data_IF_320674562717
#
_entry.id   IF_320674562717
#
_cell.length_a   1.000
_cell.length_b   1.000
_cell.length_c   1.000
_cell.angle_alpha   90.00
_cell.angle_beta   90.00
_cell.angle_gamma   90.00
#
_symmetry.space_group_name_H-M   'P 1'
#
loop_
_entity.id
_entity.type
_entity.pdbx_description
1 polymer ?
#
# COMPACT_ATOMS: atom_id res chain seq x y z
N UNK A 1 -10.48 3.96 -3.84
CA UNK A 1 -9.42 4.29 -5.02
C UNK A 1 -8.06 4.09 -5.17
N UNK A 2 -7.17 3.42 -4.42
CA UNK A 2 -6.29 2.81 -4.09
C UNK A 2 -6.40 1.28 -4.95
N UNK A 3 -7.23 0.57 -4.76
CA UNK A 3 -7.73 -0.84 -5.47
C UNK A 3 -7.92 -0.53 -7.04
N UNK A 4 -8.71 0.63 -7.45
CA UNK A 4 -8.87 1.24 -8.40
C UNK A 4 -7.50 1.23 -9.26
N UNK A 5 -6.68 2.04 -8.67
CA UNK A 5 -5.34 1.85 -9.51
C UNK A 5 -4.38 1.10 -9.48
N UNK A 6 -3.94 0.42 -8.80
CA UNK A 6 -3.71 -0.87 -8.18
C UNK A 6 -4.40 -1.93 -9.68
N UNK A 7 -5.71 -2.27 -9.77
CA UNK A 7 -6.35 -2.66 -10.20
C UNK A 7 -5.98 -2.29 -11.94
N UNK A 8 -5.54 -1.16 -12.33
CA UNK A 8 -5.33 -0.63 -13.60
C UNK A 8 -3.93 -1.58 -13.86
N UNK A 9 -2.80 -1.70 -13.15
CA UNK A 9 -1.61 -2.42 -13.67
C UNK A 9 -1.83 -3.82 -13.85
N UNK A 10 -2.73 -4.82 -13.34
CA UNK A 10 -3.43 -6.02 -13.69
C UNK A 10 -3.81 -5.91 -14.81
N UNK A 11 -3.48 -5.61 -15.75
CA UNK A 11 -3.83 -5.54 -17.47
C UNK A 11 -3.80 -6.66 -18.11
N UNK A 12 -4.45 -7.72 -17.52
CA UNK A 12 -5.00 -8.83 -17.71
C UNK A 12 -6.63 -9.71 -18.11
N UNK A 13 -6.69 -10.05 -19.25
CA UNK A 13 -8.26 -10.56 -19.00
C UNK A 13 -8.74 -11.59 -18.43
N UNK A 14 -7.33 -12.53 -17.70
CA UNK A 14 -7.99 -13.31 -16.50
C UNK A 14 -8.45 -12.69 -15.20
N UNK A 15 -9.15 -13.13 -14.92
CA UNK A 15 -9.99 -12.84 -13.41
C UNK A 15 -8.28 -12.92 -12.74
N UNK A 16 -7.96 -12.17 -11.99
CA UNK A 16 -6.72 -11.96 -11.06
C UNK A 16 -7.56 -11.58 -9.47
N UNK A 17 -7.51 -12.38 -8.77
CA UNK A 17 -7.85 -12.20 -7.48
C UNK A 17 -7.23 -11.54 -6.44
N UNK A 18 -7.58 -10.69 -5.96
CA UNK A 18 -6.50 -9.62 -4.86
C UNK A 18 -7.17 -9.78 -4.14
N UNK A 19 -6.61 -10.24 -2.41
CA UNK A 19 -6.98 -10.51 -1.24
C UNK A 19 -5.97 -9.05 -0.38
N UNK A 20 -6.72 -7.86 0.03
CA UNK A 20 -6.32 -6.86 0.86
C UNK A 20 -6.44 -7.13 1.98
N UNK A 21 -5.00 -7.38 2.78
CA UNK A 21 -5.30 -8.13 4.29
C UNK A 21 -4.95 -6.59 4.95
N UNK A 22 -5.80 -6.75 5.68
CA UNK A 22 -5.39 -5.69 6.73
C UNK A 22 -5.22 -6.20 8.62
N UNK A 23 -4.84 -5.91 9.55
CA UNK A 23 -4.18 -6.59 10.69
C UNK A 23 -4.09 -5.52 11.54
N UNK A 24 -5.55 -4.78 11.99
CA UNK A 24 -5.49 -3.80 12.87
C UNK A 24 -5.72 -5.00 14.41
N UNK A 25 -4.67 -4.78 14.86
CA UNK A 25 -4.75 -5.04 16.44
C UNK A 25 -4.98 -6.74 16.53
N UNK A 26 -4.28 -7.38 15.63
CA UNK A 26 -4.77 -9.16 15.51
C UNK A 26 -5.57 -9.41 15.18
N UNK A 27 -6.84 -8.29 14.40
CA UNK A 27 -7.63 -9.22 13.48
C UNK A 27 -7.24 -9.32 12.30
N UNK A 28 -7.48 -10.25 11.37
CA UNK A 28 -7.37 -10.57 9.54
C UNK A 28 -8.49 -10.04 9.29
N UNK A 29 -8.49 -9.00 8.64
CA UNK A 29 -9.39 -8.50 7.72
C UNK A 29 -9.12 -8.37 6.28
N UNK A 30 -10.18 -9.33 5.60
CA UNK A 30 -10.14 -9.62 3.87
C UNK A 30 -10.72 -9.18 3.01
N UNK A 31 -10.53 -8.27 2.35
CA UNK A 31 -11.41 -7.72 1.31
C UNK A 31 -10.93 -8.62 0.00
N UNK A 32 -11.96 -9.16 -0.76
CA UNK A 32 -11.65 -10.19 -2.03
C UNK A 32 -12.72 -9.63 -3.03
N UNK A 33 -12.10 -9.88 -4.11
CA UNK A 33 -12.98 -10.05 -5.50
C UNK A 33 -14.15 -11.28 -5.70
N UNK A 34 -13.77 -12.21 -5.29
CA UNK A 34 -14.46 -13.64 -4.97
C UNK A 34 -14.04 -14.48 -3.88
N UNK A 35 -15.33 -14.62 -3.40
CA UNK A 35 -15.57 -15.12 -2.02
C UNK A 35 -15.12 -16.68 -1.70
N UNK A 36 -15.27 -17.21 -2.80
CA UNK A 36 -15.34 -18.80 -3.11
C UNK A 36 -13.58 -19.48 -3.32
N UNK A 37 -12.99 -18.55 -3.93
CA UNK A 37 -11.94 -18.77 -3.57
C UNK A 37 -10.63 -18.32 -2.60
N UNK A 38 -11.23 -17.11 -1.64
CA UNK A 38 -11.00 -17.08 -0.71
C UNK A 38 -10.35 -17.72 0.50
N UNK A 39 -11.96 -18.29 1.00
CA UNK A 39 -11.97 -19.13 2.12
C UNK A 39 -10.42 -20.30 2.48
N UNK A 40 -9.89 -21.18 1.62
CA UNK A 40 -9.06 -21.76 2.05
C UNK A 40 -7.59 -20.90 2.19
N UNK A 41 -7.55 -19.60 1.67
CA UNK A 41 -6.39 -18.48 2.07
C UNK A 41 -6.49 -17.99 3.53
N UNK A 42 -7.84 -17.56 3.68
CA UNK A 42 -8.32 -17.21 4.68
C UNK A 42 -8.17 -18.23 6.33
N UNK A 43 -8.63 -19.65 6.00
CA UNK A 43 -8.59 -20.36 6.70
C UNK A 43 -6.97 -20.92 7.08
N UNK A 44 -5.85 -20.60 5.82
CA UNK A 44 -4.32 -21.05 5.84
C UNK A 44 -4.07 -19.59 7.13
N UNK A 45 -3.65 -18.42 6.38
CA UNK A 45 -3.79 -17.42 7.56
C UNK A 45 -4.23 -17.44 8.17
N UNK A 46 -5.28 -17.37 8.21
CA UNK A 46 -5.91 -17.36 10.24
C UNK A 46 -5.29 -18.72 11.21
N UNK A 47 -4.96 -20.01 10.58
CA UNK A 47 -4.23 -20.83 10.88
C UNK A 47 -2.65 -20.81 11.42
N UNK A 48 -2.50 -19.55 10.58
CA UNK A 48 -0.42 -19.56 10.60
C UNK A 48 -0.40 -17.90 12.00
N UNK A 49 -1.86 -17.37 11.79
CA UNK A 49 -1.60 -16.18 13.04
C UNK A 49 -1.66 -17.12 14.30
N UNK A 50 -2.92 -17.64 13.76
CA UNK A 50 -3.23 -18.78 15.16
C UNK A 50 -1.70 -19.29 15.50
N UNK A 51 -0.96 -20.01 14.91
CA UNK A 51 0.38 -21.00 15.11
C UNK A 51 1.42 -19.80 15.44
N UNK A 52 1.32 -18.68 15.34
CA UNK A 52 2.68 -17.63 15.88
C UNK A 52 2.31 -17.49 16.72
N UNK A 53 0.86 -17.16 17.45
CA UNK A 53 0.90 -17.06 18.95
C UNK A 53 1.26 -18.47 20.21
N UNK A 54 1.86 -19.23 19.11
CA UNK A 54 1.78 -20.62 20.40
C UNK A 54 3.53 -21.63 19.85
N UNK A 55 4.56 -21.16 20.26
CA UNK A 55 5.79 -21.45 19.84
C UNK A 55 5.88 -22.91 19.37
N UNK A 56 5.87 -23.33 18.14
CA UNK A 56 6.24 -24.44 17.83
C UNK A 56 7.38 -23.99 16.58
N UNK A 57 8.37 -24.55 16.04
CA UNK A 57 8.66 -24.39 15.02
C UNK A 57 8.75 -25.49 13.88
N UNK A 58 8.17 -26.03 12.72
CA UNK A 58 8.01 -26.61 11.66
C UNK A 58 7.23 -26.32 10.35
N UNK A 59 7.98 -25.42 9.70
CA UNK A 59 7.91 -25.95 8.17
C UNK A 59 9.03 -24.99 7.56
N UNK A 60 10.04 -25.93 7.03
CA UNK A 60 11.10 -25.40 6.24
C UNK A 60 10.19 -24.79 4.90
N UNK A 61 9.99 -23.75 4.82
CA UNK A 61 9.46 -22.78 3.39
C UNK A 61 10.42 -22.81 2.28
N UNK A 62 10.26 -23.92 1.49
CA UNK A 62 11.63 -24.00 -0.08
C UNK A 62 11.82 -22.23 -0.52
N UNK A 63 13.04 -21.69 -0.82
CA UNK A 63 13.16 -20.19 -1.82
C UNK A 63 12.85 -21.17 -3.27
N UNK A 64 12.25 -20.07 -3.91
CA UNK A 64 12.09 -20.05 -5.36
C UNK A 64 11.12 -20.88 -6.07
N UNK A 65 9.98 -21.74 -5.23
CA UNK A 65 9.15 -22.42 -6.23
C UNK A 65 7.92 -21.05 -6.42
N UNK A 66 7.36 -21.36 -7.57
CA UNK A 66 6.15 -20.63 -8.46
C UNK A 66 5.20 -20.96 -7.05
N UNK A 67 4.36 -19.59 -6.39
CA UNK A 67 2.93 -19.84 -6.05
C UNK A 67 2.09 -21.10 -6.45
N UNK A 68 1.57 -21.83 -5.03
CA UNK A 68 0.39 -22.78 -5.42
C UNK A 68 -0.78 -22.57 -6.27
N UNK A 69 -0.91 -21.26 -5.87
CA UNK A 69 -1.77 -19.76 -6.84
C UNK A 69 -1.37 -18.92 -7.29
N UNK A 70 -1.01 -19.12 -8.71
CA UNK A 70 -0.42 -18.00 -9.22
C UNK A 70 -1.28 -16.39 -9.36
N UNK A 71 -2.70 -17.14 -9.86
CA UNK A 71 -3.94 -16.30 -10.31
C UNK A 71 -4.29 -15.82 -8.89
N UNK A 72 -4.23 -15.88 -7.57
CA UNK A 72 -4.33 -15.16 -6.18
C UNK A 72 -3.03 -14.00 -6.19
N UNK A 73 -3.69 -13.38 -5.63
CA UNK A 73 -2.43 -12.23 -5.05
C UNK A 73 -2.98 -11.90 -3.68
N UNK A 74 -2.42 -11.66 -2.75
CA UNK A 74 -2.13 -10.99 -1.53
C UNK A 74 -1.46 -9.92 -1.15
N UNK A 75 -2.24 -8.65 -0.50
CA UNK A 75 -1.15 -7.16 -0.64
C UNK A 75 -2.05 -6.79 0.40
N UNK A 76 -0.92 -6.78 0.95
CA UNK A 76 -0.47 -5.82 2.59
C UNK A 76 -0.07 -4.83 2.76
N UNK A 77 -0.72 -4.14 3.23
CA UNK A 77 0.07 -2.69 4.04
C UNK A 77 0.76 -2.66 4.86
N UNK A 78 1.91 -1.92 4.59
CA UNK A 78 2.82 -1.88 5.36
C UNK A 78 2.76 -1.46 7.00
N UNK A 79 2.58 -0.18 6.79
CA UNK A 79 2.46 0.62 8.69
C UNK A 79 0.90 -0.31 9.40
N UNK A 80 1.62 -0.71 10.92
CA UNK A 80 0.28 -1.34 10.87
C UNK A 80 -0.30 -2.47 10.69
N UNK A 81 0.24 -3.22 9.29
CA UNK A 81 -0.01 -4.25 9.12
C UNK A 81 0.75 -5.51 9.50
N UNK A 82 2.71 -4.74 8.61
CA UNK A 82 3.03 -5.87 8.97
C UNK A 82 4.19 -5.38 9.44
N UNK A 83 4.25 -3.99 10.23
CA UNK A 83 5.13 -3.41 11.21
C UNK A 83 3.90 -2.70 12.20
N UNK A 84 4.35 -2.94 13.28
CA UNK A 84 4.08 -2.00 14.15
C UNK A 84 3.93 -0.27 13.70
N UNK A 85 3.07 0.52 14.33
CA UNK A 85 3.23 1.94 13.54
C UNK A 85 4.83 2.37 13.89
N UNK A 86 5.31 3.07 12.59
CA UNK A 86 6.63 3.48 12.77
C UNK A 86 7.59 2.46 13.04
N UNK A 87 7.39 1.26 12.93
CA UNK A 87 8.19 0.13 13.56
C UNK A 87 8.95 -0.09 12.80
N UNK A 88 9.67 -1.10 12.60
CA UNK A 88 10.49 -2.03 11.81
C UNK A 88 9.65 -3.60 11.51
N UNK A 89 9.89 -4.44 10.67
CA UNK A 89 9.40 -5.48 10.29
C UNK A 89 9.91 -6.84 11.75
N UNK A 90 8.75 -7.32 12.25
CA UNK A 90 10.28 -8.37 12.80
C UNK A 90 10.13 -9.41 12.34
N UNK A 91 11.07 -10.64 12.70
CA UNK A 91 11.81 -11.77 12.26
C UNK A 91 10.80 -12.89 11.93
N UNK A 92 9.70 -12.81 12.99
CA UNK A 92 8.37 -13.67 13.24
C UNK A 92 7.68 -13.23 11.89
N UNK A 93 7.17 -12.22 11.61
CA UNK A 93 6.48 -11.39 10.28
C UNK A 93 7.13 -12.05 8.69
N UNK A 94 8.33 -11.41 9.06
CA UNK A 94 9.25 -11.75 8.12
C UNK A 94 9.29 -13.26 7.82
N UNK A 95 9.22 -14.54 8.37
CA UNK A 95 9.03 -15.75 8.09
C UNK A 95 8.25 -15.80 7.77
N UNK A 96 7.01 -15.68 8.32
CA UNK A 96 5.30 -15.97 7.72
C UNK A 96 5.07 -15.35 6.57
N UNK A 97 5.52 -13.98 6.11
CA UNK A 97 5.61 -13.62 4.76
C UNK A 97 6.76 -14.23 3.61
N UNK A 98 7.84 -15.01 4.09
CA UNK A 98 8.15 -16.08 3.50
C UNK A 98 7.50 -17.15 2.91
N UNK A 99 6.85 -17.79 4.08
CA UNK A 99 5.97 -19.04 4.22
C UNK A 99 5.19 -18.54 2.94
N UNK A 100 4.22 -17.53 3.66
CA UNK A 100 3.20 -17.16 2.41
C UNK A 100 3.19 -17.21 1.05
N UNK A 101 4.43 -16.74 0.54
CA UNK A 101 4.77 -16.13 -0.84
C UNK A 101 4.64 -18.13 -1.66
N UNK A 102 5.19 -18.57 -1.32
CA UNK A 102 5.03 -19.90 -1.66
C UNK A 102 3.58 -21.11 -2.12
N UNK A 103 2.93 -19.92 -1.55
CA UNK A 103 1.14 -20.62 -1.21
C UNK A 103 0.32 -18.94 -2.56
N UNK A 104 0.90 -18.16 -2.22
CA UNK A 104 0.32 -16.98 -3.13
C UNK A 104 0.95 -16.34 -3.43
N UNK A 105 1.00 -15.30 -4.25
CA UNK A 105 1.38 -14.62 -4.96
C UNK A 105 1.37 -13.30 -3.68
N UNK A 106 2.29 -13.14 -3.17
CA UNK A 106 2.63 -12.09 -2.25
C UNK A 106 2.72 -10.35 -2.98
N UNK A 107 2.20 -9.08 -2.36
CA UNK A 107 2.83 -7.65 -3.15
C UNK A 107 2.60 -6.78 -1.75
N UNK A 108 3.30 -6.05 -1.75
CA UNK A 108 3.10 -4.98 -0.43
C UNK A 108 2.46 -3.56 -1.46
N UNK A 109 1.80 -2.86 -0.54
CA UNK A 109 0.88 -1.63 -0.78
C UNK A 109 1.18 -0.59 0.21
N UNK A 110 1.70 0.60 0.25
CA UNK A 110 1.50 1.13 1.01
C UNK A 110 1.83 2.79 0.39
N UNK A 111 0.70 3.50 1.66
CA UNK A 111 0.59 5.25 1.02
C UNK A 111 2.09 5.92 1.36
N UNK A 112 3.13 6.03 1.79
CA UNK A 112 4.32 5.92 2.06
C UNK A 112 5.00 6.08 0.97
N UNK A 113 6.02 6.79 0.38
CA UNK A 113 7.19 6.77 -0.65
C UNK A 113 8.07 5.06 -0.03
N UNK A 114 9.12 4.93 -1.33
CA UNK A 114 9.71 3.93 -1.30
C UNK A 114 10.51 3.83 0.25
N UNK A 115 11.57 4.82 0.17
CA UNK A 115 12.46 4.44 1.12
C UNK A 115 11.77 4.56 2.84
N UNK A 116 10.55 4.83 2.81
CA UNK A 116 9.88 4.30 4.22
C UNK A 116 9.29 3.41 3.85
N UNK A 117 9.28 2.02 3.01
CA UNK A 117 9.05 0.72 3.02
C UNK A 117 10.26 0.45 3.02
N UNK A 118 11.45 0.58 3.01
CA UNK A 118 12.54 -0.09 3.04
C UNK A 118 13.31 0.56 4.50
N UNK A 119 13.24 1.30 5.11
CA UNK A 119 13.27 1.71 6.35
C UNK A 119 12.50 0.22 7.32
N UNK A 120 11.58 -0.08 7.23
CA UNK A 120 10.44 -0.62 7.71
C UNK A 120 10.75 -1.91 7.32
N UNK A 121 10.82 -2.41 6.51
CA UNK A 121 11.07 -3.77 5.47
C UNK A 121 11.97 -4.20 5.12
N UNK A 122 12.97 -3.24 5.28
CA UNK A 122 14.05 -3.57 4.97
C UNK A 122 14.61 -2.71 3.25
N UNK A 123 15.72 -3.20 2.68
CA UNK A 123 16.22 -2.06 1.73
C UNK A 123 16.04 -3.43 0.43
N UNK A 124 15.96 -4.57 0.43
CA UNK A 124 15.51 -5.52 -0.55
C UNK A 124 14.07 -5.64 -0.33
N UNK A 125 13.05 -4.87 -0.26
CA UNK A 125 11.53 -4.90 -0.11
C UNK A 125 11.05 -5.14 -1.98
N UNK A 126 11.93 -4.31 -2.23
CA UNK A 126 11.30 -4.27 -3.96
C UNK A 126 11.53 -5.63 -4.71
N UNK A 127 12.75 -6.45 -4.58
CA UNK A 127 12.98 -7.73 -4.79
C UNK A 127 12.40 -8.71 -3.84
N UNK A 128 12.05 -8.39 -2.95
CA UNK A 128 11.34 -9.40 -1.85
C UNK A 128 10.41 -10.15 -1.88
N UNK A 129 9.49 -9.09 -2.80
CA UNK A 129 7.48 -9.80 -3.13
C UNK A 129 7.81 -9.31 -4.91
N UNK A 130 6.99 -9.98 -5.18
CA UNK A 130 6.91 -9.65 -6.53
C UNK A 130 6.27 -9.08 -7.09
N UNK A 131 5.66 -8.12 -5.95
CA UNK A 131 4.57 -6.49 -6.32
C UNK A 131 5.24 -5.65 -5.25
N UNK A 132 5.73 -4.78 -5.36
CA UNK A 132 5.81 -3.43 -4.40
C UNK A 132 5.39 -2.49 -5.01
N UNK A 133 4.16 -1.41 -4.19
CA UNK A 133 3.31 -0.88 -4.95
C UNK A 133 3.52 0.44 -3.30
N UNK A 134 4.23 1.30 -3.74
CA UNK A 134 4.49 2.68 -2.96
C UNK A 134 3.59 3.50 -3.61
N UNK A 135 3.20 4.89 -2.74
CA UNK A 135 2.76 5.86 -2.94
C UNK A 135 1.18 5.45 -3.56
N UNK A 136 0.79 4.32 -2.46
CA UNK A 136 -0.65 4.10 -3.12
C UNK A 136 -1.15 3.52 -4.28
N UNK A 137 0.11 3.16 -5.10
CA UNK A 137 0.58 2.28 -6.13
C UNK A 137 0.43 3.47 -7.47
N UNK A 138 0.50 4.49 -7.13
CA UNK A 138 1.14 5.47 -8.22
C UNK A 138 2.86 4.95 -8.40
N UNK A 139 3.61 4.32 -7.84
CA UNK A 139 4.79 3.98 -8.14
C UNK A 139 4.49 2.53 -8.35
N UNK A 140 4.92 1.52 -9.08
CA UNK A 140 4.62 0.19 -9.15
C UNK A 140 6.49 -0.27 -9.81
N UNK A 141 6.42 -1.64 -8.98
CA UNK A 141 7.67 -2.66 -8.84
C UNK A 141 6.99 -3.24 -9.26
N UNK A 142 7.96 -4.22 -10.40
CA UNK A 142 7.57 -5.63 -10.70
C UNK A 142 8.74 -6.48 -10.13
N UNK A 143 9.24 -7.78 -9.71
CA UNK A 143 9.84 -8.44 -9.63
C UNK A 143 11.95 -7.64 -9.27
N UNK A 144 11.48 -6.48 -8.78
CA UNK A 144 12.65 -5.80 -8.09
C UNK A 144 12.83 -4.66 -9.59
N UNK A 145 11.73 -4.34 -10.42
CA UNK A 145 12.04 -3.64 -11.41
C UNK A 145 10.81 -2.79 -11.37
N UNK A 146 11.10 -1.60 -11.84
CA UNK A 146 10.07 0.02 -11.94
C UNK A 146 9.27 -0.63 -13.16
N UNK A 147 7.85 -0.62 -13.01
CA UNK A 147 6.85 -1.33 -14.13
C UNK A 147 5.73 0.26 -14.10
N UNK A 148 5.68 0.82 -13.61
CA UNK A 148 5.14 2.08 -13.61
C UNK A 148 5.11 3.23 -12.87
N UNK A 149 5.03 3.95 -13.24
CA UNK A 149 5.23 5.54 -12.51
C UNK A 149 4.22 6.50 -12.97
N UNK A 150 3.12 7.02 -12.06
CA UNK A 150 2.03 8.09 -12.63
C UNK A 150 2.08 9.28 -11.55
N UNK A 151 1.84 10.22 -11.87
CA UNK A 151 1.45 11.73 -10.54
C UNK A 151 0.64 12.59 -11.19
N UNK A 152 0.07 13.26 -10.12
CA UNK A 152 -1.25 13.95 -10.39
C UNK A 152 -1.05 14.69 -11.64
N UNK A 153 0.26 15.47 -12.05
CA UNK A 153 0.36 16.22 -13.13
C UNK A 153 0.47 15.15 -14.54
N UNK A 154 0.76 13.95 -14.02
CA UNK A 154 0.99 13.01 -15.18
C UNK A 154 -1.00 12.88 -16.13
N UNK A 155 -1.77 12.51 -14.92
CA UNK A 155 -3.48 12.01 -14.92
C UNK A 155 -3.52 13.24 -15.16
N UNK A 156 -3.86 14.39 -14.78
CA UNK A 156 -4.65 15.44 -15.16
C UNK A 156 -4.26 16.86 -15.67
N UNK A 157 -2.65 16.87 -16.11
CA UNK A 157 -2.12 17.98 -16.62
C UNK A 157 -1.85 19.06 -16.36
N UNK A 158 -0.66 19.52 -15.96
CA UNK A 158 0.04 20.59 -15.26
C UNK A 158 -0.96 21.73 -15.58
N UNK A 159 -1.54 21.84 -16.85
CA UNK A 159 -2.46 23.07 -16.55
C UNK A 159 -3.62 23.43 -16.06
N UNK A 160 -4.09 22.25 -15.52
CA UNK A 160 -5.08 21.79 -14.86
C UNK A 160 -4.57 22.02 -13.07
N UNK A 161 -3.36 21.39 -13.06
CA UNK A 161 -2.72 21.16 -11.69
C UNK A 161 -2.70 22.73 -11.32
N UNK A 162 -2.26 23.42 -11.84
CA UNK A 162 -1.94 24.83 -11.83
C UNK A 162 -3.17 26.17 -11.42
N UNK A 163 -4.53 25.36 -12.68
CA UNK A 163 -5.67 25.67 -12.69
C UNK A 163 -6.14 25.70 -10.56
N UNK A 164 -5.64 24.41 -10.36
CA UNK A 164 -7.03 24.01 -9.08
C UNK A 164 -6.19 24.71 -7.92
N UNK A 165 -4.04 25.00 -8.10
CA UNK A 165 -3.58 25.48 -7.17
C UNK A 165 -3.96 27.09 -7.18
N UNK A 166 -3.94 27.62 -7.97
CA UNK A 166 -4.00 29.17 -8.32
C UNK A 166 -5.80 29.38 -7.69
N UNK A 167 -6.82 28.66 -8.24
CA UNK A 167 -7.72 28.24 -7.57
C UNK A 167 -7.93 28.74 -6.03
N UNK A 168 -7.24 27.68 -5.27
CA UNK A 168 -7.59 27.78 -3.93
C UNK A 168 -6.53 28.82 -3.65
N UNK A 169 -5.43 29.32 -4.30
CA UNK A 169 -4.76 30.25 -3.63
C UNK A 169 -5.33 31.69 -3.64
N UNK A 170 -6.50 32.01 -4.38
CA UNK A 170 -7.40 33.13 -4.79
C UNK A 170 -8.50 32.92 -3.60
N UNK A 171 -9.02 31.69 -3.31
CA UNK A 171 -10.02 31.54 -2.53
C UNK A 171 -9.24 32.01 -0.84
N UNK A 172 -8.35 31.44 -0.43
CA UNK A 172 -7.51 31.45 0.45
C UNK A 172 -7.38 32.74 0.90
N UNK A 173 -6.70 34.07 -0.05
CA UNK A 173 -6.63 35.41 -0.09
C UNK A 173 -7.87 35.67 0.63
N UNK A 174 -8.75 35.29 0.09
CA UNK A 174 -10.25 36.23 0.58
C UNK A 174 -10.71 35.74 1.90
N UNK A 175 -10.93 34.97 1.98
CA UNK A 175 -10.57 34.12 3.74
C UNK A 175 -10.65 34.63 4.72
N UNK A 176 -11.49 35.52 5.15
CA UNK A 176 -10.44 35.87 6.93
C UNK A 176 -10.21 34.92 7.88
N UNK A 177 -9.20 34.95 8.84
CA UNK A 177 -8.47 34.27 9.24
C UNK A 177 -7.60 35.07 10.63
N UNK A 178 -7.90 34.19 11.85
CA UNK A 178 -7.42 35.45 12.64
C UNK A 178 -5.83 35.44 12.85
N UNK A 179 -4.92 34.59 12.31
CA UNK A 179 -3.61 34.40 11.83
C UNK A 179 -4.32 33.67 10.41
N UNK A 180 -3.32 34.30 9.18
CA UNK A 180 -2.88 33.62 7.89
C UNK A 180 -1.24 33.48 7.87
N UNK A 181 -1.07 32.08 7.57
CA UNK A 181 0.24 31.53 7.55
C UNK A 181 0.75 31.64 6.08
N UNK A 182 2.17 31.40 5.69
CA UNK A 182 2.89 31.24 4.47
C UNK A 182 3.23 30.45 3.45
N UNK A 183 2.42 29.33 4.37
CA UNK A 183 2.88 27.76 3.27
C UNK A 183 1.71 26.97 3.52
N UNK A 184 0.69 27.47 2.68
CA UNK A 184 -0.96 26.95 2.46
C UNK A 184 -1.28 25.79 1.35
N UNK A 185 -0.94 26.22 0.46
CA UNK A 185 -1.05 25.03 -0.61
C UNK A 185 0.42 24.41 -1.10
N UNK A 186 0.30 23.03 -1.48
CA UNK A 186 1.37 22.38 -2.09
C UNK A 186 0.72 21.49 -3.30
N UNK A 187 1.86 21.68 -4.04
CA UNK A 187 1.59 20.15 -5.02
C UNK A 187 2.14 19.30 -4.72
N UNK A 188 1.97 18.43 -4.41
CA UNK A 188 2.91 17.01 -4.03
C UNK A 188 2.69 15.85 -5.49
N UNK A 189 3.47 14.63 -5.25
CA UNK A 189 3.46 13.77 -6.74
C UNK A 189 1.52 13.17 -6.87
N UNK A 190 1.24 12.79 -5.39
CA UNK A 190 -0.09 12.13 -5.68
C UNK A 190 -1.15 13.09 -4.84
N UNK A 191 -0.92 14.45 -4.41
CA UNK A 191 -2.20 14.91 -4.75
C UNK A 191 -1.93 16.70 -4.07
N UNK A 192 -2.62 17.60 -4.03
CA UNK A 192 -2.77 18.95 -3.94
C UNK A 192 -3.18 19.40 -2.16
N UNK A 193 -2.00 19.32 -1.26
CA UNK A 193 -2.20 19.83 -0.27
C UNK A 193 -2.92 21.03 0.71
N UNK A 194 -3.62 21.19 0.94
CA UNK A 194 -4.21 22.78 1.61
C UNK A 194 -3.80 22.35 3.24
N UNK A 195 -2.80 23.27 3.31
CA UNK A 195 -2.64 23.39 5.19
C UNK A 195 -2.92 24.57 5.70
N UNK A 196 -4.43 24.35 6.70
CA UNK A 196 -4.85 25.18 7.75
C UNK A 196 -4.21 25.16 9.09
N UNK A 197 -3.49 25.92 9.82
CA UNK A 197 -2.42 25.34 10.90
C UNK A 197 -3.54 25.91 12.04
N UNK A 198 -4.76 26.59 11.77
CA UNK A 198 -5.84 26.37 13.09
C UNK A 198 -6.76 25.05 12.79
N UNK A 199 -6.93 24.26 11.85
CA UNK A 199 -7.71 23.56 11.52
C UNK A 199 -7.03 22.15 12.27
N UNK A 200 -7.31 21.33 13.49
CA UNK A 200 -6.76 20.40 13.74
C UNK A 200 -6.44 18.88 12.90
N UNK A 201 -6.95 19.30 11.65
CA UNK A 201 -6.64 17.96 10.88
C UNK A 201 -6.55 18.74 9.09
N UNK A 202 -5.09 18.24 8.61
CA UNK A 202 -4.87 18.81 7.63
C UNK A 202 -6.30 18.43 6.28
N UNK A 203 -6.56 18.78 5.84
CA UNK A 203 -7.58 18.61 4.17
C UNK A 203 -6.91 18.20 3.64
N UNK A 204 -6.88 16.77 3.02
CA UNK A 204 -6.00 15.89 2.11
C UNK A 204 -6.78 15.45 1.16
N UNK A 205 -6.95 16.62 0.32
CA UNK A 205 -7.89 16.16 -0.39
C UNK A 205 -7.48 14.68 -1.96
N UNK A 206 -7.53 13.96 -1.79
CA UNK A 206 -7.55 12.96 -2.53
C UNK A 206 -8.43 12.73 -3.95
N UNK A 207 -7.68 12.43 -5.02
CA UNK A 207 -8.46 12.55 -6.15
C UNK A 207 -8.69 11.08 -6.43
#
# INVERSE_FOLDING_TARGET
LQAKIILRWFASPCRLFYIVCHIPTGSLSIHATDRNEVAPIKAFMKRSIESVSSNSPESKCEEMAPPAKPRTIALFDVDGTLTTPRGKITPEMNEFMTCLKSHVTVGIVGGSDLDKQKEQLGDDVVGRYPWNFSQNGLVAYKNGKLTAETTIAGEIGEKNVSRIVNWVLRYLSDVELPIKASDVVFACHEYVMIRAPFFTTNLMAQF
#
